data_IF_554873040692
#
_entry.id   IF_554873040692
#
_cell.length_a   1.000
_cell.length_b   1.000
_cell.length_c   1.000
_cell.angle_alpha   90.00
_cell.angle_beta   90.00
_cell.angle_gamma   90.00
#
_symmetry.space_group_name_H-M   'P 1'
#
loop_
_entity.id
_entity.type
_entity.pdbx_description
1 polymer ?
#
# COMPACT_ATOMS: atom_id res chain seq x y z
N UNK A 1 29.32 -3.85 29.89
CA UNK A 1 29.29 -2.32 30.18
C UNK A 1 30.74 -2.50 30.08
N UNK A 2 30.80 -1.18 29.35
CA UNK A 2 32.04 -0.62 29.38
C UNK A 2 31.76 0.89 29.06
N UNK A 3 32.47 1.21 30.02
CA UNK A 3 31.84 3.12 30.45
C UNK A 3 30.97 3.68 30.21
N UNK A 4 29.81 2.55 31.07
CA UNK A 4 28.60 3.15 31.87
C UNK A 4 27.70 3.33 30.75
N UNK A 5 27.33 2.97 29.70
CA UNK A 5 26.39 2.79 28.86
C UNK A 5 25.52 1.61 29.02
N UNK A 6 23.87 1.67 29.52
CA UNK A 6 23.44 0.50 28.58
C UNK A 6 22.77 0.56 27.71
N UNK A 7 22.51 -0.46 27.04
CA UNK A 7 22.78 -0.77 25.49
C UNK A 7 21.09 -1.77 25.39
N UNK A 8 20.51 -1.14 24.87
CA UNK A 8 19.13 -2.01 24.27
C UNK A 8 19.06 -2.09 22.66
N UNK A 9 19.46 -3.07 22.34
CA UNK A 9 19.26 -3.39 20.73
C UNK A 9 18.61 -4.75 20.78
N UNK A 10 18.00 -4.83 19.86
CA UNK A 10 16.90 -5.78 18.70
C UNK A 10 17.90 -6.71 17.90
N UNK A 11 18.74 -7.74 18.68
CA UNK A 11 19.31 -8.61 17.17
C UNK A 11 20.77 -8.86 17.73
N UNK A 12 21.39 -9.56 17.03
CA UNK A 12 22.71 -9.93 17.56
C UNK A 12 23.96 -9.17 16.68
N UNK A 13 24.75 -8.75 17.35
CA UNK A 13 25.90 -7.86 16.64
C UNK A 13 27.61 -8.28 17.05
N UNK A 14 28.42 -7.53 16.58
CA UNK A 14 30.05 -8.09 17.19
C UNK A 14 30.22 -6.56 17.65
N UNK A 15 30.89 -6.46 18.80
CA UNK A 15 31.30 -5.17 19.24
C UNK A 15 32.70 -5.79 19.18
N UNK A 16 33.69 -4.61 19.17
CA UNK A 16 35.02 -4.24 18.99
C UNK A 16 35.46 -2.92 19.85
N UNK A 17 36.13 -2.92 20.40
CA UNK A 17 36.99 -2.00 20.80
C UNK A 17 38.28 -1.73 20.19
N UNK A 18 38.77 -1.02 19.42
CA UNK A 18 39.86 -0.61 19.36
C UNK A 18 40.70 0.61 19.63
N UNK A 19 41.33 1.09 20.26
CA UNK A 19 42.16 2.47 20.82
C UNK A 19 40.89 3.40 21.50
N UNK A 20 40.03 2.51 22.17
CA UNK A 20 39.05 3.81 22.58
C UNK A 20 37.89 4.36 21.68
N UNK A 21 37.99 4.15 20.87
CA UNK A 21 36.62 4.17 19.83
C UNK A 21 35.99 2.36 19.91
N UNK A 22 34.70 2.45 19.81
CA UNK A 22 33.45 1.62 19.72
C UNK A 22 33.31 1.28 18.04
N UNK A 23 33.43 0.39 17.34
CA UNK A 23 33.10 -0.23 16.42
C UNK A 23 31.82 -0.89 16.44
N UNK A 24 31.33 -0.27 14.99
CA UNK A 24 29.65 -1.23 15.35
C UNK A 24 29.68 -2.14 14.20
N UNK A 25 29.45 -3.28 13.80
CA UNK A 25 29.72 -3.82 12.43
C UNK A 25 27.51 -4.92 12.85
N UNK A 26 27.02 -4.36 11.92
CA UNK A 26 25.72 -4.94 11.34
C UNK A 26 26.26 -6.36 10.70
N UNK A 27 25.20 -7.02 10.67
CA UNK A 27 25.13 -8.53 10.55
C UNK A 27 25.46 -8.86 8.40
N UNK A 28 25.19 -7.55 8.21
CA UNK A 28 25.30 -7.45 6.67
C UNK A 28 26.39 -6.24 5.93
N UNK A 29 27.56 -6.19 6.94
CA UNK A 29 28.93 -5.81 6.38
C UNK A 29 28.99 -4.26 6.04
N UNK A 30 27.97 -3.85 6.42
CA UNK A 30 27.41 -2.28 6.08
C UNK A 30 28.56 -1.36 6.99
N UNK A 31 29.32 -0.04 6.68
CA UNK A 31 29.97 0.45 7.35
C UNK A 31 29.43 1.93 8.23
N UNK A 32 29.02 2.47 9.18
CA UNK A 32 28.44 4.15 8.78
C UNK A 32 29.98 5.12 8.83
N UNK A 33 29.56 5.86 8.24
CA UNK A 33 30.96 6.65 8.12
C UNK A 33 31.03 8.09 9.64
N UNK A 34 31.91 8.07 10.46
CA UNK A 34 31.33 9.10 11.33
C UNK A 34 32.45 9.87 10.83
N UNK A 35 32.35 11.48 10.85
CA UNK A 35 32.56 12.39 10.80
C UNK A 35 32.89 13.45 12.27
N UNK A 36 34.19 13.88 12.49
CA UNK A 36 34.66 14.88 13.63
C UNK A 36 34.55 16.16 13.29
N UNK A 37 34.12 17.26 14.29
CA UNK A 37 34.09 18.40 14.53
C UNK A 37 35.39 18.08 15.09
N UNK A 38 36.36 19.72 15.10
CA UNK A 38 37.43 20.13 15.58
C UNK A 38 37.11 20.18 17.28
N UNK A 39 36.56 20.19 18.21
CA UNK A 39 36.04 20.61 19.26
C UNK A 39 35.34 19.34 19.71
N UNK A 40 35.45 18.30 19.24
CA UNK A 40 35.23 17.25 19.82
C UNK A 40 33.90 17.02 20.36
N UNK A 41 32.84 17.82 19.78
CA UNK A 41 31.38 17.27 20.05
C UNK A 41 30.68 16.61 18.75
N UNK A 42 29.81 15.39 19.07
CA UNK A 42 29.61 14.27 18.75
C UNK A 42 28.54 14.92 17.37
N UNK A 43 28.29 14.52 15.86
CA UNK A 43 27.28 14.70 15.15
C UNK A 43 27.30 13.21 14.34
N UNK A 44 26.27 12.36 14.64
CA UNK A 44 26.21 10.91 13.96
C UNK A 44 24.88 11.54 12.77
N UNK A 45 25.45 11.05 11.53
CA UNK A 45 24.86 11.65 10.48
C UNK A 45 24.28 9.65 9.85
N UNK A 46 22.64 9.44 9.92
CA UNK A 46 22.49 8.40 9.09
C UNK A 46 21.66 8.45 8.01
N UNK A 47 21.75 8.03 6.79
CA UNK A 47 21.10 8.39 5.81
C UNK A 47 19.43 8.84 6.20
N UNK A 48 18.99 9.43 6.01
CA UNK A 48 17.85 10.03 6.72
C UNK A 48 17.36 11.10 7.51
N UNK A 49 17.58 12.41 7.60
CA UNK A 49 17.59 13.59 8.41
C UNK A 49 17.52 13.47 9.82
N UNK A 50 18.07 12.22 10.53
CA UNK A 50 18.14 12.06 12.22
C UNK A 50 19.86 12.34 12.24
N UNK A 51 19.47 13.41 13.43
CA UNK A 51 20.28 14.34 14.11
C UNK A 51 20.18 13.95 15.30
N UNK A 52 20.97 12.86 15.75
CA UNK A 52 21.03 12.60 17.28
C UNK A 52 22.10 13.67 18.03
N UNK A 53 21.75 14.21 19.18
CA UNK A 53 22.85 15.36 20.07
C UNK A 53 22.87 14.02 21.19
N UNK A 54 23.83 13.18 22.02
CA UNK A 54 24.18 12.64 23.05
C UNK A 54 24.90 13.37 23.82
N UNK A 55 24.55 13.81 25.29
CA UNK A 55 25.02 14.69 26.39
C UNK A 55 25.97 13.30 27.07
N UNK A 56 27.14 13.58 27.60
CA UNK A 56 27.79 12.70 28.26
C UNK A 56 27.49 13.62 30.04
N UNK A 57 26.45 13.11 30.73
CA UNK A 57 26.03 13.55 31.75
C UNK A 57 25.15 13.06 32.57
N UNK A 58 24.61 12.39 33.48
CA UNK A 58 23.75 11.84 34.65
C UNK A 58 23.00 12.77 35.21
N UNK A 59 21.84 13.93 34.45
CA UNK A 59 21.26 14.67 34.70
C UNK A 59 20.08 14.71 33.69
N UNK A 60 18.85 14.50 34.27
CA UNK A 60 17.49 15.18 33.66
C UNK A 60 18.16 16.73 32.90
N UNK A 61 16.97 17.32 32.36
CA UNK A 61 16.91 18.62 32.50
C UNK A 61 16.68 19.39 33.03
N UNK A 62 16.29 19.02 34.05
CA UNK A 62 15.78 19.44 35.72
C UNK A 62 16.84 19.69 36.77
N UNK A 63 17.60 19.45 36.44
CA UNK A 63 18.91 18.98 37.66
C UNK A 63 18.27 17.37 38.95
N UNK A 64 17.82 16.95 38.08
CA UNK A 64 17.69 15.71 39.65
C UNK A 64 18.40 14.53 39.06
N UNK A 65 19.16 13.51 39.90
CA UNK A 65 19.58 12.19 39.90
C UNK A 65 18.56 11.43 39.43
N UNK A 66 18.37 10.94 38.36
CA UNK A 66 17.81 9.83 37.69
C UNK A 66 18.39 8.36 38.62
N UNK A 67 17.12 7.80 39.49
CA UNK A 67 17.70 6.16 40.37
C UNK A 67 17.44 5.85 38.75
N UNK A 68 18.63 4.62 38.68
CA UNK A 68 19.08 3.72 37.36
C UNK A 68 17.23 2.50 37.38
N UNK A 69 17.13 3.16 36.31
CA UNK A 69 15.76 2.12 35.75
C UNK A 69 14.60 3.08 34.82
N UNK A 70 14.85 4.56 34.74
CA UNK A 70 13.50 5.58 34.35
C UNK A 70 14.18 5.70 33.33
N UNK A 71 13.91 5.82 32.09
CA UNK A 71 14.00 6.73 31.00
C UNK A 71 12.49 7.77 30.55
N UNK A 72 12.70 8.72 30.30
CA UNK A 72 11.06 9.76 30.72
C UNK A 72 11.40 10.52 29.30
N UNK A 73 10.55 10.27 28.40
CA UNK A 73 10.11 10.68 27.27
C UNK A 73 9.85 12.16 27.62
N UNK A 74 10.81 13.49 27.10
CA UNK A 74 9.74 14.67 27.45
C UNK A 74 9.66 15.93 25.99
N UNK A 75 9.00 16.25 25.68
CA UNK A 75 8.37 17.29 24.66
C UNK A 75 8.78 18.91 24.69
N UNK A 76 9.48 19.05 23.97
CA UNK A 76 10.20 20.35 23.93
C UNK A 76 9.05 21.78 22.95
N UNK A 77 8.14 22.87 23.66
CA UNK A 77 7.67 23.45 22.87
C UNK A 77 7.82 24.87 23.67
N UNK A 78 7.51 26.06 22.68
CA UNK A 78 7.70 27.54 22.55
C UNK A 78 8.82 27.41 23.47
N UNK A 79 10.17 27.44 23.56
CA UNK A 79 11.70 27.14 24.35
C UNK A 79 11.38 26.58 25.87
N UNK A 80 10.58 25.74 25.77
CA UNK A 80 10.69 25.03 27.20
C UNK A 80 10.31 23.65 27.04
N UNK A 81 10.76 22.91 28.23
CA UNK A 81 10.47 21.39 28.06
C UNK A 81 9.29 21.19 29.14
N UNK A 82 8.29 20.29 28.58
CA UNK A 82 7.48 19.48 29.21
C UNK A 82 7.48 18.21 30.52
N UNK A 83 7.35 18.03 31.09
CA UNK A 83 7.09 16.86 31.99
C UNK A 83 5.56 16.13 31.60
N UNK A 84 5.10 14.41 31.12
CA UNK A 84 3.86 14.09 30.53
C UNK A 84 3.57 14.20 31.64
N UNK A 85 2.37 14.61 32.22
CA UNK A 85 0.99 14.23 33.06
C UNK A 85 0.30 12.76 32.92
N UNK A 86 0.39 11.91 33.69
CA UNK A 86 -1.05 10.79 33.66
C UNK A 86 -2.10 11.20 33.29
N UNK A 87 -2.40 11.47 32.01
CA UNK A 87 -4.14 11.46 31.29
C UNK A 87 -3.29 12.79 30.23
N UNK A 88 -2.70 12.99 29.66
CA UNK A 88 -2.09 13.84 28.55
C UNK A 88 -2.35 12.97 27.34
N UNK A 89 -3.34 12.17 26.68
CA UNK A 89 -3.86 11.44 25.47
C UNK A 89 -4.57 12.73 24.98
N UNK A 90 -4.28 14.03 25.08
CA UNK A 90 -4.77 15.32 24.61
C UNK A 90 -3.99 15.46 23.25
N UNK A 91 -5.00 14.40 22.16
CA UNK A 91 -4.04 15.36 20.74
C UNK A 91 -4.21 16.62 20.74
N UNK A 92 -3.66 17.26 20.17
CA UNK A 92 -3.28 18.87 20.18
C UNK A 92 -4.62 19.58 19.42
N UNK A 93 -5.62 18.67 19.14
CA UNK A 93 -7.13 19.55 18.79
C UNK A 93 -8.06 19.08 19.62
N UNK A 94 -7.89 18.64 21.03
CA UNK A 94 -8.91 18.98 21.89
C UNK A 94 -9.97 17.26 21.58
N UNK A 95 -10.04 16.41 20.52
CA UNK A 95 -10.40 15.39 20.10
C UNK A 95 -10.46 14.54 20.58
N UNK A 96 -11.69 14.03 21.30
CA UNK A 96 -12.01 12.40 22.08
C UNK A 96 -12.24 11.40 21.02
N UNK A 97 -11.24 9.99 21.47
CA UNK A 97 -11.90 9.28 20.79
C UNK A 97 -13.34 8.45 21.26
N UNK A 98 -14.30 8.26 20.23
CA UNK A 98 -15.72 7.84 20.62
C UNK A 98 -15.37 6.46 21.19
N UNK A 99 -16.48 5.79 21.91
CA UNK A 99 -16.80 4.22 22.53
C UNK A 99 -17.06 4.22 21.26
N UNK A 100 -17.76 4.30 20.53
CA UNK A 100 -18.38 3.59 18.91
C UNK A 100 -18.83 4.39 18.18
N UNK A 101 -18.68 4.18 16.69
CA UNK A 101 -18.59 4.46 15.37
C UNK A 101 -20.01 3.88 14.62
N UNK A 102 -19.80 4.58 13.30
CA UNK A 102 -20.68 4.37 12.18
C UNK A 102 -20.02 3.65 11.19
N UNK A 103 -20.22 2.55 11.02
CA UNK A 103 -19.62 1.36 9.98
C UNK A 103 -20.45 0.80 8.95
N UNK A 104 -20.41 0.48 7.72
CA UNK A 104 -21.09 -0.26 7.38
C UNK A 104 -20.85 -1.84 7.24
N UNK A 105 -21.84 -2.55 7.23
CA UNK A 105 -22.11 -4.03 7.42
C UNK A 105 -22.42 -4.66 6.64
N UNK A 106 -22.02 -6.05 6.56
CA UNK A 106 -22.93 -6.55 5.21
C UNK A 106 -24.16 -7.62 6.13
N UNK A 107 -25.53 -7.57 6.16
CA UNK A 107 -26.26 -7.74 7.36
C UNK A 107 -26.51 -9.30 7.04
N UNK A 108 -26.52 -9.68 5.48
CA UNK A 108 -26.50 -11.24 4.65
C UNK A 108 -25.99 -11.33 3.58
N UNK A 109 -25.17 -12.12 2.63
CA UNK A 109 -25.03 -12.23 1.44
C UNK A 109 -25.97 -11.58 0.69
N UNK A 110 -25.74 -10.98 -0.36
CA UNK A 110 -26.78 -10.21 -1.05
C UNK A 110 -26.37 -9.14 -2.39
N UNK A 111 -27.07 -8.84 -2.87
CA UNK A 111 -26.97 -7.45 -3.54
C UNK A 111 -26.24 -6.21 -3.01
N UNK A 112 -26.19 -5.18 -3.61
CA UNK A 112 -25.99 -3.99 -2.86
C UNK A 112 -26.57 -3.29 -1.53
N UNK A 113 -27.95 -3.65 -1.49
CA UNK A 113 -28.45 -3.64 -0.64
C UNK A 113 -28.22 -4.36 0.61
N UNK A 114 -27.38 -5.11 0.55
CA UNK A 114 -26.66 -5.79 1.66
C UNK A 114 -25.72 -5.51 3.16
N UNK A 115 -25.50 -4.27 2.06
CA UNK A 115 -24.75 -3.09 2.92
C UNK A 115 -25.38 -2.21 3.49
N UNK A 116 -25.12 -1.80 4.66
CA UNK A 116 -25.57 -1.08 5.45
C UNK A 116 -25.22 -0.59 6.89
N UNK A 117 -25.84 0.71 7.30
CA UNK A 117 -24.81 1.23 8.20
C UNK A 117 -25.05 0.72 9.70
N UNK A 118 -24.47 0.59 10.42
CA UNK A 118 -24.11 0.02 11.86
C UNK A 118 -23.18 0.80 12.90
N UNK A 119 -23.82 0.21 14.31
CA UNK A 119 -22.90 1.17 15.73
C UNK A 119 -21.91 0.15 15.71
N UNK A 120 -20.63 0.67 15.61
CA UNK A 120 -19.66 -0.73 16.31
C UNK A 120 -18.88 0.31 17.47
N UNK A 121 -18.13 -0.79 17.94
CA UNK A 121 -17.14 -0.04 18.87
C UNK A 121 -16.05 0.47 17.99
N UNK A 122 -15.46 1.47 18.33
CA UNK A 122 -14.35 2.00 17.88
C UNK A 122 -13.09 0.93 18.51
N UNK A 123 -12.42 0.42 17.38
CA UNK A 123 -11.12 -0.62 17.61
C UNK A 123 -10.14 0.40 18.14
N UNK A 124 -9.80 -0.66 19.49
CA UNK A 124 -8.42 -0.11 19.62
C UNK A 124 -6.83 -0.77 19.03
N UNK A 125 -6.26 0.01 18.05
CA UNK A 125 -4.98 -0.51 18.08
C UNK A 125 -3.86 -1.22 19.10
N UNK A 126 -3.63 -2.28 18.39
CA UNK A 126 -2.64 -3.45 18.86
C UNK A 126 -1.61 -2.87 18.76
N UNK A 127 -0.17 -3.79 19.24
CA UNK A 127 1.19 -3.35 19.09
C UNK A 127 1.63 -3.31 17.78
N UNK A 128 2.23 -2.12 17.39
CA UNK A 128 2.55 -1.86 15.69
C UNK A 128 1.91 -1.82 14.74
N UNK A 129 -0.02 -1.41 15.41
CA UNK A 129 -0.98 -0.56 14.98
C UNK A 129 -1.23 0.93 15.13
N UNK A 130 -2.01 1.45 14.36
CA UNK A 130 -2.34 2.77 14.30
C UNK A 130 -3.61 2.91 14.23
N UNK A 131 -5.03 3.70 15.02
CA UNK A 131 -6.03 3.83 14.34
C UNK A 131 -5.84 5.35 13.43
N UNK A 132 -6.46 4.90 12.47
CA UNK A 132 -6.96 6.25 11.57
C UNK A 132 -8.38 6.20 11.61
N UNK A 133 -8.24 7.77 11.77
CA UNK A 133 -9.59 8.87 11.68
C UNK A 133 -9.94 8.99 10.45
N UNK A 134 -10.83 8.13 9.49
CA UNK A 134 -10.73 7.84 7.85
C UNK A 134 -11.42 9.01 7.47
N UNK A 135 -11.01 9.46 6.13
CA UNK A 135 -11.44 10.84 5.57
C UNK A 135 -12.15 9.75 3.84
N UNK A 136 -11.58 9.04 4.01
CA UNK A 136 -12.01 8.38 2.11
C UNK A 136 -11.60 6.69 2.76
N UNK A 137 -12.26 6.12 2.01
CA UNK A 137 -12.35 4.66 1.97
C UNK A 137 -12.23 4.09 0.08
N UNK A 138 -11.53 3.52 -0.21
CA UNK A 138 -11.07 2.94 -1.85
C UNK A 138 -12.17 2.04 -1.76
N UNK A 139 -12.99 1.52 -2.89
CA UNK A 139 -14.05 0.32 -3.13
C UNK A 139 -13.64 -0.16 -4.23
N UNK A 140 -13.34 -1.41 -3.67
CA UNK A 140 -12.46 -2.82 -4.68
C UNK A 140 -13.38 -4.00 -4.92
N UNK A 141 -12.94 -4.58 -5.65
CA UNK A 141 -13.88 -5.39 -6.52
C UNK A 141 -13.83 -6.97 -5.20
N UNK A 142 -12.73 -7.18 -4.45
CA UNK A 142 -13.06 -7.93 -3.76
C UNK A 142 -14.31 -7.55 -2.56
N UNK A 143 -14.31 -6.14 -2.30
CA UNK A 143 -15.36 -5.99 -1.28
C UNK A 143 -16.51 -6.44 -1.53
N UNK A 144 -16.56 -6.38 -2.89
CA UNK A 144 -18.08 -6.71 -3.76
C UNK A 144 -18.08 -8.03 -3.33
N UNK A 145 -17.43 -8.58 -3.88
CA UNK A 145 -17.16 -10.96 -2.98
C UNK A 145 -17.13 -10.79 -2.29
N UNK A 146 -16.98 -10.40 -1.17
CA UNK A 146 -17.12 -10.08 0.39
C UNK A 146 -18.65 -10.15 0.70
N UNK A 147 -19.56 -8.62 0.10
CA UNK A 147 -20.73 -8.87 0.06
C UNK A 147 -21.61 -9.28 -0.20
N UNK A 148 -21.14 -10.46 -1.32
CA UNK A 148 -21.49 -12.26 -1.93
C UNK A 148 -21.28 -12.78 -1.39
N UNK A 149 -20.49 -12.94 -0.16
CA UNK A 149 -20.22 -14.21 0.66
C UNK A 149 -19.44 -15.22 -0.10
N UNK A 150 -18.91 -14.91 -1.50
CA UNK A 150 -17.55 -15.37 -2.09
C UNK A 150 -16.00 -15.33 -1.89
N UNK A 151 -15.72 -13.93 -0.54
CA UNK A 151 -14.65 -13.83 -0.19
C UNK A 151 -14.20 -13.52 0.69
N UNK A 152 -14.76 -14.62 2.12
CA UNK A 152 -14.75 -14.31 3.39
C UNK A 152 -12.93 -13.58 3.86
N UNK A 153 -13.31 -12.51 4.91
CA UNK A 153 -12.30 -12.05 5.33
C UNK A 153 -11.38 -13.19 6.03
N UNK A 154 -9.73 -12.75 5.77
CA UNK A 154 -8.62 -13.89 6.35
C UNK A 154 -9.46 -13.77 8.13
N UNK A 155 -9.03 -14.94 8.77
CA UNK A 155 -8.98 -15.13 10.38
C UNK A 155 -8.13 -13.74 11.15
N UNK A 156 -8.99 -13.11 11.88
CA UNK A 156 -8.40 -12.15 12.66
C UNK A 156 -8.72 -10.43 11.88
N UNK A 157 -8.83 -10.53 10.93
CA UNK A 157 -8.92 -9.31 9.83
C UNK A 157 -11.04 -9.11 10.64
N UNK A 158 -11.40 -7.68 10.47
CA UNK A 158 -12.59 -7.36 10.41
C UNK A 158 -13.50 -7.84 9.40
N UNK A 159 -14.69 -7.91 9.86
CA UNK A 159 -16.22 -8.38 8.79
C UNK A 159 -15.93 -7.33 8.52
N UNK A 160 -16.01 -6.14 8.49
CA UNK A 160 -16.54 -5.01 7.56
C UNK A 160 -15.04 -4.83 6.58
N UNK A 161 -16.00 -4.62 5.44
CA UNK A 161 -15.46 -4.06 4.08
C UNK A 161 -14.58 -3.06 3.96
N UNK A 162 -14.05 -3.10 3.18
CA UNK A 162 -12.76 -2.00 2.80
C UNK A 162 -11.84 -2.01 2.92
N UNK A 163 -10.64 -2.29 1.95
CA UNK A 163 -9.20 -2.34 1.83
C UNK A 163 -8.10 -1.43 1.54
N UNK A 164 -8.65 -0.40 1.63
CA UNK A 164 -7.57 0.74 1.75
C UNK A 164 -8.52 2.30 2.46
N UNK A 165 -7.66 2.92 2.94
CA UNK A 165 -8.33 3.73 3.20
C UNK A 165 -7.13 5.65 3.56
N UNK A 166 -7.54 6.67 3.56
CA UNK A 166 -7.07 7.68 4.13
C UNK A 166 -7.77 7.98 5.12
N UNK A 167 -6.55 9.29 5.82
CA UNK A 167 -7.20 9.69 6.94
C UNK A 167 -6.10 10.55 8.48
N UNK A 168 -6.12 10.46 9.25
CA UNK A 168 -5.37 10.93 9.96
C UNK A 168 -5.21 10.35 11.43
N UNK A 169 -3.99 9.85 11.60
CA UNK A 169 -3.74 8.69 12.68
C UNK A 169 -3.97 9.54 14.10
N UNK A 170 -4.82 9.04 14.80
CA UNK A 170 -5.60 9.25 16.14
C UNK A 170 -5.31 8.59 17.20
N UNK A 171 -4.52 7.31 17.51
CA UNK A 171 -3.84 6.61 18.71
C UNK A 171 -3.03 5.93 17.55
N UNK A 172 -1.62 4.58 18.64
CA UNK A 172 -0.91 4.17 18.31
C UNK A 172 -0.83 3.25 19.57
N UNK A 173 -0.45 1.58 18.95
CA UNK A 173 -0.23 0.98 19.81
C UNK A 173 1.35 0.20 19.87
N UNK A 174 2.28 0.26 21.00
CA UNK A 174 3.13 -0.44 21.10
C UNK A 174 4.57 0.14 20.27
N UNK A 175 4.50 1.64 20.33
CA UNK A 175 5.87 2.06 19.86
C UNK A 175 5.76 3.11 18.79
N UNK A 176 4.24 3.15 18.26
CA UNK A 176 4.15 3.90 16.87
C UNK A 176 3.64 5.52 16.86
N UNK A 177 3.63 5.85 18.59
CA UNK A 177 3.22 7.11 19.11
C UNK A 177 3.50 8.44 18.15
N UNK A 178 4.69 7.98 17.65
CA UNK A 178 5.27 9.13 16.33
C UNK A 178 4.47 9.48 14.99
N UNK A 179 4.01 8.81 15.02
CA UNK A 179 3.04 8.51 14.00
C UNK A 179 1.46 9.31 14.09
N UNK A 180 1.02 9.68 15.28
CA UNK A 180 0.13 10.44 15.61
C UNK A 180 -0.13 12.17 14.96
N UNK A 181 -1.22 12.28 14.45
CA UNK A 181 -1.62 13.35 14.19
C UNK A 181 -1.08 13.34 12.31
N UNK A 182 -0.33 12.63 11.83
CA UNK A 182 0.09 12.02 10.45
C UNK A 182 -1.38 12.00 9.57
N UNK A 183 -1.17 12.38 8.65
CA UNK A 183 -1.84 12.18 7.71
C UNK A 183 -1.11 10.96 6.69
N UNK A 184 -2.32 9.89 6.53
CA UNK A 184 -1.74 8.32 5.83
C UNK A 184 -2.63 8.09 4.74
N UNK A 185 -2.44 7.25 3.75
CA UNK A 185 -2.84 5.99 3.33
C UNK A 185 -2.60 5.15 3.80
N UNK A 186 -3.57 3.87 3.78
CA UNK A 186 -3.24 2.67 4.25
C UNK A 186 -3.99 1.51 3.44
N UNK A 187 -3.32 0.29 3.39
CA UNK A 187 -3.48 -0.94 3.26
C UNK A 187 -4.12 -1.48 3.86
N UNK A 188 -5.28 -1.90 3.96
CA UNK A 188 -6.22 -2.87 4.95
C UNK A 188 -6.43 -4.29 4.57
N UNK A 189 -6.91 -5.20 5.51
CA UNK A 189 -7.20 -6.45 5.50
C UNK A 189 -8.69 -7.04 5.75
N UNK A 190 -9.74 -5.58 6.07
CA UNK A 190 -10.82 -5.44 5.95
C UNK A 190 -10.84 -4.02 7.00
N UNK A 191 -11.97 -3.28 7.35
CA UNK A 191 -12.44 -2.44 8.28
C UNK A 191 -12.39 -0.98 7.65
N UNK A 192 -12.11 -0.63 6.53
CA UNK A 192 -12.25 0.39 5.80
C UNK A 192 -13.56 1.30 5.22
N UNK A 193 -14.97 0.49 5.47
CA UNK A 193 -15.93 1.11 5.15
C UNK A 193 -16.53 1.31 6.58
N UNK A 194 -15.64 2.57 7.38
CA UNK A 194 -16.14 2.90 8.98
C UNK A 194 -15.27 4.47 9.07
N UNK A 195 -16.16 5.08 10.11
CA UNK A 195 -15.44 6.18 10.67
C UNK A 195 -13.93 5.97 11.00
N UNK A 196 -13.09 4.90 11.52
CA UNK A 196 -11.97 4.76 12.18
C UNK A 196 -11.69 3.32 11.63
N UNK A 197 -10.09 3.12 10.96
CA UNK A 197 -9.68 1.98 11.05
C UNK A 197 -8.56 1.59 11.67
N UNK A 198 -8.53 0.34 11.99
CA UNK A 198 -7.02 0.00 12.46
C UNK A 198 -6.36 -0.51 11.16
N UNK A 199 -4.72 0.46 11.08
CA UNK A 199 -3.96 -0.47 10.30
C UNK A 199 -2.83 -0.86 10.93
N UNK A 200 -1.98 -1.70 10.14
CA UNK A 200 -0.55 -2.40 10.75
C UNK A 200 0.43 -1.48 10.58
N UNK A 201 0.77 0.05 11.53
CA UNK A 201 1.47 1.06 10.84
C UNK A 201 2.87 0.76 9.80
N UNK A 202 3.49 -0.29 9.59
CA UNK A 202 4.38 -0.71 8.32
C UNK A 202 3.85 -0.68 7.14
N UNK A 203 2.14 -0.23 6.96
CA UNK A 203 1.08 -0.07 5.92
C UNK A 203 1.05 0.93 5.51
N UNK A 204 1.04 1.96 6.46
CA UNK A 204 0.54 3.50 6.23
C UNK A 204 2.00 4.03 5.41
N UNK A 205 1.29 4.51 4.30
CA UNK A 205 2.36 5.40 3.27
C UNK A 205 2.15 7.36 3.64
N UNK A 206 2.73 8.18 3.92
CA UNK A 206 2.34 8.99 4.79
C UNK A 206 2.00 10.25 2.86
N UNK A 207 0.88 10.89 3.48
CA UNK A 207 0.70 11.82 2.58
C UNK A 207 1.18 13.08 2.41
N UNK A 208 1.76 13.39 0.84
CA UNK A 208 2.42 14.62 0.49
C UNK A 208 1.66 15.63 1.04
N UNK A 209 2.07 16.88 1.66
CA UNK A 209 1.24 18.30 2.21
C UNK A 209 0.27 18.51 0.86
N UNK A 210 -0.59 18.63 0.71
CA UNK A 210 -1.56 19.26 0.09
C UNK A 210 -2.14 18.34 -1.30
N UNK A 211 -1.53 16.86 -0.87
CA UNK A 211 -2.29 16.28 -1.76
C UNK A 211 -3.70 15.91 -1.27
N UNK A 212 -4.82 15.59 -1.89
CA UNK A 212 -6.37 15.35 -1.62
C UNK A 212 -6.15 14.16 -0.59
N UNK A 213 -6.95 14.32 0.58
CA UNK A 213 -7.38 12.87 0.93
C UNK A 213 -8.12 11.67 0.63
N UNK A 214 -9.04 11.78 -0.58
CA UNK A 214 -10.22 11.47 -1.07
C UNK A 214 -9.43 10.77 -2.12
N UNK A 215 -8.13 11.11 -2.88
CA UNK A 215 -7.48 10.63 -3.69
C UNK A 215 -6.74 9.79 -3.31
N UNK A 216 -5.91 10.27 -2.33
CA UNK A 216 -4.77 9.11 -1.48
C UNK A 216 -5.45 7.92 -1.12
N UNK A 217 -6.96 8.32 -0.75
CA UNK A 217 -7.55 6.37 -0.19
C UNK A 217 -7.67 5.34 -1.72
N UNK A 218 -7.36 6.06 -2.69
CA UNK A 218 -7.61 4.97 -4.10
C UNK A 218 -6.59 5.10 -4.45
N UNK A 219 -5.41 4.82 -3.97
CA UNK A 219 -3.84 4.59 -4.46
C UNK A 219 -3.37 3.10 -3.69
N UNK A 220 -3.83 2.58 -2.14
CA UNK A 220 -3.35 1.41 -1.61
C UNK A 220 -3.30 0.37 -2.56
N UNK A 221 -4.36 -0.23 -2.77
CA UNK A 221 -5.35 -1.40 -3.07
C UNK A 221 -4.71 -1.84 -4.48
N UNK A 222 -4.89 -0.68 -5.57
CA UNK A 222 -4.21 -1.20 -6.69
C UNK A 222 -2.81 -0.80 -7.11
N UNK A 223 -2.36 -0.20 -5.76
CA UNK A 223 -0.60 0.38 -6.06
C UNK A 223 0.30 -0.58 -5.62
N UNK A 224 -0.20 -1.39 -4.49
CA UNK A 224 0.33 -2.57 -3.96
C UNK A 224 -0.25 -3.62 -4.69
N UNK A 225 -0.68 -3.99 -5.51
CA UNK A 225 -1.29 -5.20 -6.09
C UNK A 225 -0.46 -5.02 -7.78
N UNK A 226 -0.55 -4.14 -8.16
CA UNK A 226 0.03 -3.91 -9.72
C UNK A 226 1.54 -3.71 -9.54
N UNK A 227 2.59 -3.05 -8.41
CA UNK A 227 3.77 -3.39 -7.93
C UNK A 227 4.08 -4.34 -7.96
N UNK A 228 3.71 -5.25 -6.93
CA UNK A 228 4.05 -6.83 -6.33
C UNK A 228 3.98 -7.46 -7.60
N UNK A 229 2.86 -7.07 -8.45
CA UNK A 229 2.50 -8.63 -9.31
C UNK A 229 3.29 -8.29 -10.79
N UNK A 230 3.07 -7.21 -11.44
CA UNK A 230 3.91 -6.33 -12.82
C UNK A 230 5.39 -5.90 -12.59
N UNK A 231 5.86 -5.36 -11.47
CA UNK A 231 7.11 -5.16 -11.36
C UNK A 231 8.00 -6.07 -10.87
N UNK A 232 7.37 -6.57 -9.13
CA UNK A 232 8.63 -7.39 -8.75
C UNK A 232 8.07 -9.11 -9.10
N UNK A 233 6.95 -9.49 -9.53
CA UNK A 233 6.60 -10.98 -10.14
C UNK A 233 7.02 -10.96 -11.41
N UNK A 234 6.18 -10.02 -12.08
CA UNK A 234 6.46 -9.98 -13.83
C UNK A 234 7.82 -9.49 -14.11
N UNK A 235 8.76 -8.75 -13.51
CA UNK A 235 10.11 -8.44 -13.60
C UNK A 235 9.89 -7.44 -15.05
N UNK A 236 8.74 -6.63 -15.17
CA UNK A 236 8.12 -5.59 -16.16
C UNK A 236 9.37 -4.67 -15.90
N UNK A 237 10.22 -4.10 -17.12
CA UNK A 237 11.62 -3.32 -17.10
C UNK A 237 11.44 -2.24 -17.85
N UNK A 238 12.06 -1.18 -18.12
CA UNK A 238 12.16 -0.06 -19.28
C UNK A 238 11.89 -0.72 -20.28
N UNK A 239 11.80 -0.39 -21.52
CA UNK A 239 11.50 -0.72 -22.99
C UNK A 239 10.98 -2.14 -23.10
N UNK A 240 10.04 -3.07 -21.76
CA UNK A 240 9.19 -3.84 -22.10
C UNK A 240 7.63 -3.49 -22.53
N UNK A 241 7.36 -4.11 -23.15
CA UNK A 241 5.43 -4.27 -23.72
C UNK A 241 4.98 -4.95 -22.95
N UNK A 242 4.44 -5.07 -22.17
CA UNK A 242 3.22 -5.71 -21.71
C UNK A 242 1.42 -5.59 -21.51
N UNK A 243 0.78 -6.69 -21.47
CA UNK A 243 -0.69 -6.36 -21.64
C UNK A 243 -1.45 -6.78 -20.49
N UNK A 244 -2.22 -5.94 -20.37
CA UNK A 244 -3.10 -5.93 -18.71
C UNK A 244 -4.67 -5.75 -19.16
N UNK A 245 -5.32 -6.98 -18.45
CA UNK A 245 -6.38 -6.68 -19.03
C UNK A 245 -7.45 -5.94 -17.90
N UNK A 246 -8.33 -5.27 -18.53
CA UNK A 246 -8.99 -4.53 -17.39
C UNK A 246 -8.83 -3.11 -17.98
N UNK A 247 -8.56 -2.61 -18.91
CA UNK A 247 -7.93 -1.36 -18.89
C UNK A 247 -8.55 -0.12 -18.42
N UNK A 248 -9.47 0.07 -18.48
CA UNK A 248 -10.22 1.14 -17.46
C UNK A 248 -10.63 1.31 -16.14
N UNK A 249 -10.31 -0.26 -14.97
CA UNK A 249 -10.44 -0.77 -13.83
C UNK A 249 -9.75 0.08 -12.78
N UNK A 250 -10.13 0.07 -11.65
CA UNK A 250 -8.50 0.76 -10.57
C UNK A 250 -7.27 0.22 -10.83
N UNK A 251 -6.90 -1.63 -11.01
CA UNK A 251 -5.75 -2.35 -11.19
C UNK A 251 -4.96 -1.61 -12.69
N UNK A 252 -5.89 -1.59 -13.56
CA UNK A 252 -5.91 -1.12 -15.45
C UNK A 252 -5.16 0.61 -15.38
N UNK A 253 -5.63 1.20 -14.54
CA UNK A 253 -5.49 2.60 -14.82
C UNK A 253 -4.07 2.51 -13.85
N UNK A 254 -4.46 2.00 -12.84
CA UNK A 254 -2.47 2.38 -12.14
C UNK A 254 -2.14 1.95 -12.70
N UNK A 255 -1.77 0.49 -13.70
CA UNK A 255 -0.56 -0.31 -14.68
C UNK A 255 -0.54 0.71 -15.47
N UNK A 256 -1.20 1.67 -16.04
CA UNK A 256 -1.23 2.30 -17.17
C UNK A 256 -0.25 3.87 -16.50
N UNK A 257 -0.39 4.17 -14.92
CA UNK A 257 0.10 5.52 -15.11
C UNK A 257 1.35 4.82 -14.28
N UNK A 258 1.63 3.52 -13.62
CA UNK A 258 3.40 3.31 -13.60
C UNK A 258 3.78 2.69 -14.97
N UNK A 259 3.42 2.02 -16.07
CA UNK A 259 4.35 1.64 -17.06
C UNK A 259 4.53 3.32 -17.58
N UNK A 260 3.87 4.51 -17.55
CA UNK A 260 4.50 5.58 -18.17
C UNK A 260 5.61 6.04 -17.21
N UNK A 261 5.51 5.71 -16.14
CA UNK A 261 6.73 6.54 -15.36
C UNK A 261 7.54 6.00 -15.65
N UNK A 262 7.44 4.26 -15.66
CA UNK A 262 8.62 3.36 -15.70
C UNK A 262 9.55 2.70 -17.10
N UNK A 263 8.93 3.99 -18.32
CA UNK A 263 9.16 3.62 -19.51
C UNK A 263 9.26 2.00 -20.17
N UNK A 264 7.60 1.06 -19.46
CA UNK A 264 7.10 0.59 -20.33
C UNK A 264 5.64 0.69 -20.90
N UNK A 265 6.01 0.07 -22.31
CA UNK A 265 5.06 -0.04 -22.93
C UNK A 265 3.86 -0.76 -22.59
N UNK A 266 2.35 -0.32 -22.53
CA UNK A 266 1.21 -0.91 -22.01
C UNK A 266 0.59 -1.35 -23.19
N UNK A 267 -0.13 -2.41 -23.28
CA UNK A 267 -1.34 -2.89 -24.19
C UNK A 267 -2.50 -2.93 -23.36
N UNK A 268 -3.56 -2.49 -23.32
CA UNK A 268 -4.92 -2.42 -22.35
C UNK A 268 -5.65 -3.33 -23.29
N UNK A 269 -6.73 -4.07 -22.69
CA UNK A 269 -7.76 -4.52 -23.69
C UNK A 269 -9.17 -3.95 -22.05
N UNK A 270 -10.06 -3.65 -23.01
CA UNK A 270 -11.38 -2.89 -22.40
C UNK A 270 -12.51 -3.37 -23.08
N UNK A 271 -13.80 -3.18 -22.80
CA UNK A 271 -14.86 -3.80 -23.01
C UNK A 271 -16.05 -3.01 -24.28
N UNK A 272 -15.40 -1.93 -24.52
CA UNK A 272 -15.45 -1.22 -25.85
C UNK A 272 -15.35 -0.23 -26.12
N UNK A 273 -15.60 0.69 -27.70
CA UNK A 273 -14.27 1.28 -27.79
C UNK A 273 -14.50 2.71 -26.82
N UNK A 274 -15.57 3.42 -26.32
CA UNK A 274 -15.28 4.33 -25.51
C UNK A 274 -14.31 4.04 -24.45
N UNK A 275 -14.76 2.49 -23.72
CA UNK A 275 -13.50 2.39 -22.82
C UNK A 275 -12.05 2.50 -23.26
N UNK A 276 -11.77 1.65 -24.50
CA UNK A 276 -10.60 1.91 -25.50
C UNK A 276 -10.18 3.26 -25.11
N UNK A 277 -10.70 4.21 -25.85
CA UNK A 277 -10.52 6.12 -25.80
C UNK A 277 -9.78 6.42 -24.88
N UNK A 278 -11.04 5.69 -23.62
CA UNK A 278 -10.80 6.70 -21.82
C UNK A 278 -9.37 6.14 -21.66
N UNK A 279 -8.90 4.94 -22.00
CA UNK A 279 -7.81 4.26 -21.53
C UNK A 279 -6.72 4.48 -22.28
N UNK A 280 -6.69 4.96 -23.80
CA UNK A 280 -5.83 5.74 -24.41
C UNK A 280 -5.48 7.32 -23.83
N UNK A 281 -6.95 7.89 -23.23
CA UNK A 281 -6.41 9.28 -22.90
C UNK A 281 -5.49 9.34 -21.71
N UNK A 282 -5.86 8.48 -21.00
CA UNK A 282 -5.22 8.02 -19.56
C UNK A 282 -4.07 7.71 -19.82
N UNK A 283 -3.45 7.27 -21.39
CA UNK A 283 -1.62 7.17 -21.36
C UNK A 283 -1.70 5.41 -21.59
N UNK A 284 -2.29 4.83 -21.99
CA UNK A 284 -2.54 3.56 -22.16
C UNK A 284 -1.64 3.96 -23.92
N UNK A 285 -0.47 2.80 -24.44
CA UNK A 285 0.04 3.19 -25.58
C UNK A 285 -0.63 2.21 -26.20
N UNK A 286 -1.26 1.53 -26.19
CA UNK A 286 -2.80 0.81 -26.68
C UNK A 286 -4.09 0.33 -26.03
N UNK A 287 -5.10 -0.13 -26.72
CA UNK A 287 -5.63 -0.45 -25.73
C UNK A 287 -6.67 -1.00 -27.26
N UNK A 288 -7.09 -2.63 -26.85
CA UNK A 288 -7.97 -3.22 -27.81
C UNK A 288 -9.62 -3.62 -27.19
N UNK A 289 -10.41 -3.44 -28.24
CA UNK A 289 -11.87 -3.75 -27.64
C UNK A 289 -11.85 -5.09 -27.95
N UNK A 290 -11.88 -6.15 -26.77
CA UNK A 290 -12.06 -7.78 -26.69
C UNK A 290 -13.04 -8.25 -27.61
N UNK A 291 -14.66 -7.17 -27.11
CA UNK A 291 -15.82 -7.89 -28.04
C UNK A 291 -15.46 -7.84 -29.57
N UNK A 292 -14.68 -6.88 -30.60
CA UNK A 292 -15.18 -6.68 -31.42
C UNK A 292 -13.70 -7.06 -32.53
N UNK A 293 -12.41 -7.14 -31.33
CA UNK A 293 -11.04 -7.62 -31.88
C UNK A 293 -10.26 -8.92 -30.94
N UNK A 294 -9.76 -9.55 -32.28
CA UNK A 294 -8.69 -10.25 -30.58
C UNK A 294 -7.50 -9.66 -30.96
N UNK A 295 -7.65 -9.72 -29.25
CA UNK A 295 -6.48 -9.42 -28.46
C UNK A 295 -5.57 -10.21 -28.54
N UNK A 296 -5.63 -11.41 -29.42
CA UNK A 296 -3.94 -12.19 -29.29
C UNK A 296 -3.14 -12.01 -30.52
N UNK A 297 -4.46 -11.76 -31.79
CA UNK A 297 -3.49 -10.50 -33.12
C UNK A 297 -3.06 -9.24 -32.70
N UNK A 298 -4.31 -8.82 -32.00
CA UNK A 298 -3.65 -7.25 -32.15
C UNK A 298 -2.02 -7.47 -31.05
N UNK A 299 -2.05 -7.78 -30.16
CA UNK A 299 -0.68 -7.90 -29.50
C UNK A 299 0.49 -8.22 -30.08
N UNK A 300 0.51 -9.26 -30.83
CA UNK A 300 1.24 -9.98 -32.32
C UNK A 300 1.51 -8.43 -33.18
N UNK A 301 0.57 -7.82 -33.64
CA UNK A 301 0.54 -6.91 -35.17
C UNK A 301 1.34 -6.03 -33.71
N UNK A 302 0.87 -5.65 -32.37
CA UNK A 302 1.44 -4.34 -32.03
C UNK A 302 3.57 -4.63 -31.52
N UNK A 303 3.17 -5.88 -31.70
CA UNK A 303 4.63 -6.50 -31.05
C UNK A 303 5.42 -6.87 -32.57
N UNK A 304 5.12 -6.78 -33.46
CA UNK A 304 5.61 -7.34 -34.93
C UNK A 304 5.77 -8.57 -34.63
N UNK A 305 4.69 -9.62 -34.14
CA UNK A 305 5.01 -11.01 -33.84
C UNK A 305 5.38 -11.79 -32.83
N UNK A 306 6.81 -10.10 -32.43
CA UNK A 306 7.22 -10.52 -30.78
C UNK A 306 6.74 -11.29 -29.55
N UNK A 307 5.85 -10.90 -29.59
CA UNK A 307 4.80 -11.12 -28.26
C UNK A 307 5.23 -10.29 -27.23
N UNK A 308 4.48 -10.32 -26.21
CA UNK A 308 4.31 -8.89 -25.23
C UNK A 308 5.71 -10.00 -24.05
N UNK A 309 6.03 -9.20 -23.13
CA UNK A 309 7.33 -10.04 -21.97
C UNK A 309 6.50 -9.99 -20.73
N UNK A 310 5.32 -9.49 -20.47
CA UNK A 310 4.46 -10.09 -19.69
C UNK A 310 3.31 -9.39 -19.66
N UNK A 311 2.28 -10.50 -19.27
CA UNK A 311 0.67 -10.44 -18.88
C UNK A 311 0.25 -10.14 -17.58
N UNK A 312 -0.64 -9.15 -17.27
CA UNK A 312 -1.25 -9.09 -15.92
C UNK A 312 -2.81 -9.51 -15.91
N UNK A 313 -2.89 -10.65 -15.21
CA UNK A 313 -3.97 -11.33 -15.82
C UNK A 313 -5.23 -11.35 -14.55
N UNK A 314 -6.11 -10.75 -15.25
CA UNK A 314 -7.98 -10.65 -14.06
C UNK A 314 -8.91 -11.34 -14.44
N UNK A 315 -8.73 -11.78 -15.33
CA UNK A 315 -9.89 -13.06 -16.13
C UNK A 315 -9.47 -14.06 -15.32
N UNK A 316 -8.48 -14.44 -16.16
CA UNK A 316 -8.00 -16.33 -15.56
C UNK A 316 -9.12 -16.95 -16.98
N UNK A 317 -9.90 -18.29 -16.21
CA UNK A 317 -10.29 -19.37 -17.04
C UNK A 317 -9.65 -19.26 -18.89
N UNK A 318 -10.34 -19.17 -19.88
CA UNK A 318 -9.96 -19.71 -21.05
C UNK A 318 -8.87 -18.18 -21.63
N UNK A 319 -9.00 -17.79 -21.05
CA UNK A 319 -7.91 -16.45 -21.17
C UNK A 319 -6.28 -16.90 -21.12
N UNK A 320 -6.16 -17.79 -20.04
CA UNK A 320 -5.08 -17.89 -19.41
C UNK A 320 -4.09 -18.65 -20.69
N UNK A 321 -4.88 -19.80 -21.26
CA UNK A 321 -4.05 -19.88 -22.76
C UNK A 321 -4.01 -19.07 -23.96
N UNK A 322 -4.63 -18.13 -23.97
CA UNK A 322 -4.61 -17.37 -25.10
C UNK A 322 -3.38 -15.92 -24.58
N UNK A 323 -3.47 -15.74 -23.50
CA UNK A 323 -2.43 -14.85 -22.64
C UNK A 323 -1.11 -15.67 -22.97
N UNK A 324 -0.81 -16.93 -22.88
CA UNK A 324 0.20 -17.93 -23.40
C UNK A 324 1.16 -17.45 -24.77
N UNK A 325 -0.25 -17.90 -25.79
CA UNK A 325 -0.38 -17.43 -27.57
C UNK A 325 0.37 -15.66 -27.57
N UNK A 326 -0.06 -14.49 -26.01
CA UNK A 326 0.65 -13.43 -26.57
C UNK A 326 1.73 -13.25 -26.13
N UNK A 327 2.50 -13.60 -24.91
CA UNK A 327 3.79 -13.45 -24.92
C UNK A 327 4.65 -13.60 -25.65
N UNK A 328 6.13 -13.03 -25.41
CA UNK A 328 7.04 -13.69 -25.94
C UNK A 328 8.16 -14.67 -25.45
N UNK A 329 9.03 -15.30 -26.01
CA UNK A 329 9.73 -16.00 -25.40
C UNK A 329 10.70 -15.40 -24.17
N UNK A 330 10.98 -16.34 -22.80
CA UNK A 330 10.81 -16.15 -21.61
C UNK A 330 9.76 -15.19 -21.29
N UNK A 331 8.32 -15.03 -21.46
CA UNK A 331 7.40 -14.18 -21.15
C UNK A 331 6.98 -14.44 -19.87
N UNK A 332 6.30 -13.84 -19.53
CA UNK A 332 5.54 -13.82 -17.65
C UNK A 332 3.83 -13.87 -17.80
N UNK A 333 3.46 -14.53 -17.03
CA UNK A 333 1.54 -14.56 -17.03
C UNK A 333 1.60 -14.36 -15.19
N UNK A 334 0.91 -13.51 -14.68
CA UNK A 334 0.56 -13.35 -13.80
C UNK A 334 -0.94 -13.30 -13.05
N UNK A 335 -1.14 -14.02 -13.05
CA UNK A 335 -2.73 -14.44 -12.69
C UNK A 335 -3.21 -13.35 -11.16
N UNK A 336 -3.66 -12.60 -11.31
CA UNK A 336 -4.13 -11.87 -10.09
C UNK A 336 -5.74 -11.65 -9.77
N UNK A 337 -6.89 -12.50 -10.32
CA UNK A 337 -8.22 -12.39 -10.33
C UNK A 337 -8.39 -13.26 -11.19
N UNK A 338 -9.75 -13.94 -11.43
CA UNK A 338 -10.60 -15.29 -11.40
C UNK A 338 -12.04 -14.79 -12.10
N UNK A 339 -12.01 -13.69 -13.09
CA UNK A 339 -13.66 -13.33 -13.13
C UNK A 339 -14.23 -13.89 -14.44
N UNK A 340 -13.51 -14.57 -15.07
CA UNK A 340 -14.04 -15.35 -16.22
C UNK A 340 -13.76 -16.91 -16.01
N UNK A 341 -13.26 -17.26 -14.67
CA UNK A 341 -13.27 -18.81 -14.30
C UNK A 341 -11.81 -19.01 -13.82
N UNK A 342 -11.79 -19.64 -12.61
CA UNK A 342 -10.94 -20.00 -11.54
C UNK A 342 -10.25 -21.34 -12.41
N UNK A 343 -10.40 -22.01 -13.49
CA UNK A 343 -9.97 -23.31 -13.82
C UNK A 343 -9.34 -22.63 -15.46
N UNK A 344 -8.49 -23.29 -15.98
CA UNK A 344 -8.21 -23.07 -17.07
C UNK A 344 -7.29 -24.52 -18.10
N UNK A 345 -7.55 -24.68 -19.20
CA UNK A 345 -6.47 -25.70 -19.72
C UNK A 345 -5.01 -24.82 -20.62
N UNK A 346 -4.33 -26.00 -20.46
CA UNK A 346 -2.77 -25.33 -21.08
C UNK A 346 -2.43 -25.94 -22.07
N UNK A 347 -1.50 -25.84 -22.97
CA UNK A 347 -0.18 -26.82 -23.71
C UNK A 347 0.82 -26.57 -23.18
N UNK A 348 0.80 -27.53 -22.17
CA UNK A 348 2.47 -27.55 -21.43
C UNK A 348 3.82 -27.57 -22.36
N UNK A 349 3.89 -28.46 -23.54
CA UNK A 349 4.82 -27.95 -24.77
C UNK A 349 5.58 -26.08 -24.95
N UNK A 350 3.87 -25.63 -25.14
CA UNK A 350 4.28 -24.51 -25.75
C UNK A 350 5.07 -23.41 -24.58
N UNK A 351 5.23 -23.94 -22.93
CA UNK A 351 5.55 -23.20 -21.59
C UNK A 351 6.66 -23.65 -21.74
N UNK A 352 7.04 -24.79 -22.48
CA UNK A 352 8.73 -25.12 -22.26
C UNK A 352 9.44 -24.86 -23.37
N UNK A 353 8.42 -24.51 -24.61
CA UNK A 353 9.36 -24.23 -26.03
C UNK A 353 10.24 -22.78 -25.96
N UNK A 354 9.11 -22.00 -24.99
CA UNK A 354 9.11 -20.56 -24.99
C UNK A 354 9.81 -20.14 -23.68
N UNK A 355 10.14 -21.10 -23.20
CA UNK A 355 10.60 -20.78 -21.48
C UNK A 355 9.55 -20.33 -20.49
N UNK A 356 8.41 -19.86 -20.49
CA UNK A 356 7.51 -19.14 -20.11
C UNK A 356 6.99 -18.98 -18.70
N UNK A 357 6.39 -18.01 -18.03
CA UNK A 357 6.97 -18.19 -16.95
C UNK A 357 5.15 -18.09 -16.14
N UNK A 358 4.94 -18.61 -15.54
CA UNK A 358 3.09 -18.90 -14.92
C UNK A 358 3.18 -18.95 -13.51
N UNK A 359 2.60 -17.62 -12.99
CA UNK A 359 2.50 -17.19 -11.49
C UNK A 359 1.22 -16.69 -11.07
N UNK A 360 1.08 -16.89 -9.75
CA UNK A 360 -0.24 -15.93 -9.76
C UNK A 360 0.11 -15.61 -8.11
N UNK A 361 -0.66 -14.48 -7.58
CA UNK A 361 -1.03 -13.97 -6.32
C UNK A 361 -2.28 -13.40 -6.02
N UNK A 362 -2.41 -13.62 -4.03
CA UNK A 362 -3.27 -12.47 -3.63
C UNK A 362 -2.80 -11.57 -3.25
N UNK A 363 -3.10 -10.79 -2.84
CA UNK A 363 -2.84 -9.70 -2.02
C UNK A 363 -3.02 -9.72 -0.12
N UNK A 364 -4.48 -9.85 -0.18
CA UNK A 364 -5.24 -9.70 1.28
C UNK A 364 -4.52 -10.48 2.27
N UNK A 365 -4.51 -11.99 2.31
CA UNK A 365 -4.02 -12.58 2.85
C UNK A 365 -2.63 -12.83 3.16
N UNK A 366 -1.56 -12.26 2.23
CA UNK A 366 0.10 -12.28 2.59
C UNK A 366 0.12 -11.07 4.00
N UNK A 367 1.21 -11.76 4.74
CA UNK A 367 1.68 -11.25 5.76
C UNK A 367 1.44 -9.77 5.67
N UNK A 368 1.30 -9.42 7.30
CA UNK A 368 1.73 -7.80 7.42
C UNK A 368 3.33 -7.49 6.93
N UNK A 369 4.29 -8.12 7.84
CA UNK A 369 5.75 -8.00 7.23
C UNK A 369 6.27 -8.18 5.45
N UNK A 370 5.44 -9.17 4.94
CA UNK A 370 5.27 -9.01 3.53
C UNK A 370 4.91 -7.79 2.95
N UNK A 371 3.78 -7.58 3.20
CA UNK A 371 3.03 -5.59 3.08
C UNK A 371 3.98 -4.58 3.38
N UNK A 372 4.40 -4.83 4.57
CA UNK A 372 5.12 -3.58 4.96
C UNK A 372 6.59 -3.60 4.46
N UNK A 373 6.99 -4.38 3.86
CA UNK A 373 8.53 -4.36 3.28
C UNK A 373 7.89 -3.54 1.95
N UNK A 374 6.49 -4.20 0.69
CA UNK A 374 6.51 -3.32 0.02
C UNK A 374 5.48 -2.00 0.14
N UNK A 375 5.68 -1.84 1.38
CA UNK A 375 5.41 -0.25 1.39
C UNK A 375 6.17 0.58 1.75
N UNK A 376 7.49 -0.11 2.57
CA UNK A 376 8.91 0.66 2.54
C UNK A 376 9.15 0.76 0.73
N UNK A 377 9.36 -0.45 0.04
CA UNK A 377 10.03 -0.03 -1.20
C UNK A 377 8.69 0.83 -2.24
N UNK A 378 8.01 0.94 -2.21
CA UNK A 378 7.10 2.24 -2.27
C UNK A 378 7.09 3.15 -2.22
N UNK A 379 7.72 3.53 -1.12
CA UNK A 379 8.15 4.67 -0.24
C UNK A 379 9.36 5.07 -0.86
N UNK A 380 9.80 4.26 -1.49
CA UNK A 380 11.49 4.18 -1.99
C UNK A 380 11.23 5.01 -3.16
N UNK A 381 10.61 4.35 -4.08
CA UNK A 381 10.62 4.03 -5.65
C UNK A 381 9.57 5.38 -5.98
N UNK A 382 8.35 4.75 -5.63
CA UNK A 382 7.42 5.55 -6.19
C UNK A 382 7.03 6.73 -5.46
N UNK A 383 6.71 6.79 -4.65
CA UNK A 383 6.39 8.08 -3.52
C UNK A 383 7.14 8.90 -4.02
N UNK A 384 8.25 9.12 -4.49
CA UNK A 384 8.54 10.79 -4.71
C UNK A 384 7.67 11.25 -6.16
N UNK A 385 6.89 10.20 -7.12
CA UNK A 385 6.13 10.45 -7.98
C UNK A 385 4.67 11.25 -7.71
N UNK A 386 4.44 10.45 -6.29
CA UNK A 386 2.88 10.87 -5.96
C UNK A 386 3.40 12.48 -5.11
N UNK A 387 4.54 12.49 -4.55
CA UNK A 387 5.32 14.01 -3.68
C UNK A 387 5.25 15.12 -4.91
N UNK A 388 5.55 14.52 -6.28
CA UNK A 388 6.08 15.54 -7.23
C UNK A 388 4.55 15.73 -8.13
N UNK A 389 3.42 14.78 -7.60
CA UNK A 389 1.85 15.05 -8.52
C UNK A 389 2.10 14.15 -9.36
N UNK A 390 2.80 13.79 -9.96
CA UNK A 390 2.85 13.23 -11.52
C UNK A 390 1.94 11.73 -11.42
N UNK A 391 1.96 11.33 -10.21
CA UNK A 391 0.96 9.72 -9.85
C UNK A 391 -0.25 10.22 -9.20
N UNK A 392 -0.90 10.26 -9.88
CA UNK A 392 -2.42 10.81 -9.12
C UNK A 392 -3.42 9.17 -9.47
N UNK A 393 -4.13 8.89 -9.01
CA UNK A 393 -5.78 7.41 -9.03
C UNK A 393 -6.22 8.48 -10.19
N UNK A 394 -7.13 7.56 -11.24
CA UNK A 394 -8.10 7.52 -11.63
C UNK A 394 -8.89 7.21 -11.07
N UNK A 395 -9.86 8.67 -11.36
CA UNK A 395 -11.24 8.72 -10.17
C UNK A 395 -12.54 8.39 -10.83
N UNK A 396 -13.17 7.92 -10.76
CA UNK A 396 -14.90 7.95 -10.80
C UNK A 396 -15.26 8.88 -10.31
N UNK A 397 -16.15 8.31 -8.96
CA UNK A 397 -16.76 8.90 -8.46
C UNK A 397 -16.83 8.86 -6.73
N UNK A 398 -17.02 9.63 -6.28
CA UNK A 398 -17.28 9.94 -4.61
C UNK A 398 -18.84 9.58 -4.25
N UNK A 399 -18.56 9.03 -3.32
CA UNK A 399 -20.01 8.83 -2.54
C UNK A 399 -20.27 8.82 -1.03
N UNK A 400 -21.06 9.49 -0.28
CA UNK A 400 -21.10 9.15 0.84
C UNK A 400 -20.72 8.31 1.33
N UNK A 401 -20.23 7.82 2.92
CA UNK A 401 -19.72 6.11 3.73
C UNK A 401 -21.53 5.76 3.43
N UNK A 402 -22.57 6.59 3.78
CA UNK A 402 -23.97 6.21 3.70
C UNK A 402 -24.72 5.55 2.42
N UNK A 403 -23.95 5.94 1.56
CA UNK A 403 -24.11 5.66 0.18
C UNK A 403 -23.76 4.33 -0.43
N UNK A 404 -22.84 3.51 0.30
CA UNK A 404 -21.78 2.68 -0.35
C UNK A 404 -22.43 1.66 -0.74
N UNK A 405 -24.01 1.29 -0.79
CA UNK A 405 -24.67 0.37 -1.92
C UNK A 405 -24.73 0.86 -3.02
N UNK A 406 -24.99 2.39 -3.67
CA UNK A 406 -24.87 2.93 -4.83
C UNK A 406 -23.39 2.95 -5.05
N UNK A 407 -22.48 3.03 -4.37
CA UNK A 407 -20.95 2.50 -4.88
C UNK A 407 -20.86 1.20 -5.56
N UNK A 408 -20.95 0.37 -4.62
CA UNK A 408 -20.99 -1.06 -4.95
C UNK A 408 -22.01 -1.26 -5.98
N UNK A 409 -23.51 -0.90 -6.73
CA UNK A 409 -23.80 -1.04 -7.67
C UNK A 409 -23.23 -0.26 -8.83
N UNK A 410 -22.55 0.71 -8.63
CA UNK A 410 -22.15 1.29 -9.85
C UNK A 410 -20.68 0.56 -10.20
N UNK A 411 -19.75 0.28 -8.98
CA UNK A 411 -18.29 -1.16 -9.50
C UNK A 411 -19.85 -2.37 -10.22
N UNK A 412 -20.53 -3.02 -9.36
CA UNK A 412 -21.11 -4.39 -10.17
C UNK A 412 -21.81 -3.85 -11.83
N UNK A 413 -22.63 -2.43 -11.89
CA UNK A 413 -22.67 -2.27 -13.89
C UNK A 413 -21.43 -2.24 -14.39
N UNK A 414 -20.13 -2.82 -14.12
CA UNK A 414 -18.74 -2.31 -14.46
C UNK A 414 -18.56 -1.33 -15.38
N UNK A 415 -19.76 0.01 -15.16
CA UNK A 415 -19.33 0.81 -16.23
C UNK A 415 -18.47 2.34 -15.59
N UNK A 416 -17.56 2.23 -14.70
CA UNK A 416 -16.67 2.97 -13.94
C UNK A 416 -15.56 3.12 -14.85
N UNK A 417 -14.59 4.24 -14.26
CA UNK A 417 -13.01 4.52 -15.39
C UNK A 417 -12.32 4.66 -13.68
N UNK A 418 -11.45 3.68 -13.68
CA UNK A 418 -10.76 3.81 -12.50
C UNK A 418 -11.52 3.77 -11.22
N UNK A 419 -11.35 4.56 -9.95
CA UNK A 419 -11.42 4.31 -8.64
C UNK A 419 -12.80 4.85 -8.28
N UNK A 420 -13.71 4.26 -7.64
CA UNK A 420 -14.85 4.74 -6.88
C UNK A 420 -14.62 5.03 -5.09
N UNK A 421 -14.78 5.82 -4.30
CA UNK A 421 -14.22 6.22 -3.19
C UNK A 421 -15.68 6.39 -2.69
N UNK A 422 -15.58 6.49 -1.20
CA UNK A 422 -16.96 6.62 -0.03
C UNK A 422 -15.66 7.76 0.72
N UNK A 423 -16.70 8.64 0.68
CA UNK A 423 -16.26 9.72 2.01
C UNK A 423 -16.76 9.95 3.17
N UNK A 424 -16.12 9.97 4.28
CA UNK A 424 -16.82 10.18 5.59
C UNK A 424 -17.91 10.88 6.04
#
# INVERSE_FOLDING_TARGET
>A
MVNGAILVASGSFNLRLQGGDAVFQFAHGQWPQILFDQAGQRIIALARQIVIQVHVGNVDPWGQSVNKGAATACRFEAGAWHKPQAGDSKMADGYSIPAEMTAIGIAAPGGPEALVAQRRPVPAPGEGEVLIRVAAAGVNRPDVLQRQGKYPPPPGASDIPGLEVSGTIVAAGGGADQLIGQQVCALLAGGGYAEYAVAPAGQCLPIPPGYDLVEAAALPETLFTVWTNLFERAYAAPGDTVLVHGGTSGIGTMAISLCRLFDVTIIVTCGNDDKCAQALEWGAAHAVNYKTQDFVAEVKRITDGKGCQAVLDMVGGDYVARNLDCLAEDGRHVSIAVLGGAKAEIFIPQIMQRRLTLTASTLRARSVGFKSLVADELVRTVWPFVAEGRLRPAMDQRFDMADAAKAHARMDSGAHFGKIVLTM
#
